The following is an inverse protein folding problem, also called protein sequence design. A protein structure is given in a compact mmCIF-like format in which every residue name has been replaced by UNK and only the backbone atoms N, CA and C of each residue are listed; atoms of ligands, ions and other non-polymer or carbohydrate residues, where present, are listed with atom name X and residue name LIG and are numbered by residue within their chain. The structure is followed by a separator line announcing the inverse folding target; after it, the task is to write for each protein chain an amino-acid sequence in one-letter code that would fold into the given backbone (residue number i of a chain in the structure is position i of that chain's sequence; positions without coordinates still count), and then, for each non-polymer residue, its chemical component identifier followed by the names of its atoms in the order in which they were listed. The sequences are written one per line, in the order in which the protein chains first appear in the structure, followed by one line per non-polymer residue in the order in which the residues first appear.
data_IF_322231545356
#
_entry.id   IF_322231545356
#
_cell.length_a   1.000
_cell.length_b   1.000
_cell.length_c   1.000
_cell.angle_alpha   90.00
_cell.angle_beta   90.00
_cell.angle_gamma   90.00
#
_symmetry.space_group_name_H-M   'P 1'
#
loop_
_entity.id
_entity.type
_entity.pdbx_description
1 polymer ?
#
# COMPACT_ATOMS: atom_id res chain seq x y z
N UNK A 1 0.99 -11.66 -26.81
CA UNK A 1 1.43 -12.49 -27.74
C UNK A 1 1.23 -12.77 -28.85
N UNK A 2 0.00 -13.25 -28.85
CA UNK A 2 -0.73 -13.09 -30.34
C UNK A 2 -0.72 -11.93 -31.25
N UNK A 3 -0.74 -10.68 -30.77
CA UNK A 3 -0.93 -9.65 -31.14
C UNK A 3 0.67 -9.09 -31.81
N UNK A 4 1.71 -9.36 -31.13
CA UNK A 4 2.98 -8.99 -31.71
C UNK A 4 3.58 -9.95 -32.63
N UNK A 5 2.63 -11.54 -32.80
CA UNK A 5 3.28 -12.13 -33.65
C UNK A 5 2.01 -11.63 -35.10
N UNK A 6 1.29 -10.86 -35.05
CA UNK A 6 0.23 -10.88 -36.23
C UNK A 6 1.07 -9.40 -37.16
N UNK A 7 1.64 -8.15 -35.75
CA UNK A 7 2.11 -7.34 -36.17
C UNK A 7 3.49 -7.50 -37.12
N UNK A 8 4.48 -8.68 -36.30
CA UNK A 8 5.52 -8.77 -36.94
C UNK A 8 5.30 -9.53 -38.80
N UNK A 9 4.20 -10.33 -38.88
CA UNK A 9 3.66 -11.19 -40.47
C UNK A 9 2.84 -9.90 -40.95
N UNK A 10 2.51 -8.91 -40.36
CA UNK A 10 2.32 -7.78 -41.62
C UNK A 10 3.32 -6.59 -41.72
N UNK A 11 4.09 -6.69 -41.27
CA UNK A 11 5.15 -5.66 -40.98
C UNK A 11 6.37 -6.37 -42.53
N UNK A 12 6.50 -8.18 -42.36
CA UNK A 12 7.11 -8.64 -43.23
C UNK A 12 6.72 -8.55 -44.85
N UNK A 13 5.39 -8.54 -44.78
CA UNK A 13 4.17 -8.25 -46.01
C UNK A 13 4.42 -6.97 -46.52
N UNK A 14 4.61 -6.39 -45.73
CA UNK A 14 4.55 -4.43 -45.88
C UNK A 14 5.68 -4.00 -46.82
N UNK A 15 7.07 -5.07 -46.05
CA UNK A 15 8.33 -4.65 -46.69
C UNK A 15 8.86 -5.38 -48.26
N UNK A 16 7.90 -6.60 -48.23
CA UNK A 16 8.19 -7.91 -49.61
C UNK A 16 7.46 -6.23 -50.46
N UNK A 17 6.36 -6.16 -50.56
CA UNK A 17 5.63 -5.49 -50.91
C UNK A 17 6.14 -4.08 -51.81
N UNK A 18 6.58 -3.30 -50.69
CA UNK A 18 7.47 -2.02 -50.90
C UNK A 18 8.72 -2.27 -52.08
N UNK A 19 9.41 -3.20 -51.49
CA UNK A 19 10.53 -3.26 -51.98
C UNK A 19 10.10 -3.83 -53.64
N UNK A 20 9.07 -4.58 -53.63
CA UNK A 20 8.58 -4.99 -55.16
C UNK A 20 7.98 -3.59 -55.86
N UNK A 21 7.32 -3.10 -55.17
CA UNK A 21 7.00 -1.50 -55.75
C UNK A 21 8.08 -0.70 -56.11
N UNK A 22 8.78 -0.69 -54.96
CA UNK A 22 10.10 0.17 -55.61
C UNK A 22 11.23 -0.09 -56.65
N UNK A 23 10.99 -1.34 -57.10
CA UNK A 23 11.77 -2.21 -58.10
C UNK A 23 11.06 -1.43 -59.38
N UNK A 24 9.70 -1.77 -59.47
CA UNK A 24 8.65 -1.42 -60.64
C UNK A 24 8.37 -0.11 -61.03
N UNK A 25 8.84 0.99 -60.17
CA UNK A 25 8.86 2.74 -60.18
C UNK A 25 10.33 2.94 -60.61
N UNK A 26 11.39 2.29 -60.47
CA UNK A 26 13.19 2.37 -60.64
C UNK A 26 12.49 2.16 -61.97
N UNK A 27 12.25 1.08 -62.35
CA UNK A 27 12.32 0.02 -64.12
C UNK A 27 11.22 1.22 -64.72
N UNK A 28 10.37 1.88 -64.39
CA UNK A 28 9.58 2.29 -64.73
C UNK A 28 9.58 4.09 -64.95
N UNK A 29 10.41 4.68 -64.60
CA UNK A 29 11.15 5.63 -64.36
C UNK A 29 12.40 5.94 -65.22
N UNK A 30 12.85 4.30 -65.41
CA UNK A 30 14.30 4.38 -66.27
C UNK A 30 13.68 4.38 -68.10
N UNK A 31 12.94 3.73 -68.14
CA UNK A 31 11.64 3.32 -69.26
C UNK A 31 11.59 4.71 -70.09
N UNK A 32 10.66 5.58 -69.18
CA UNK A 32 10.02 6.84 -69.11
C UNK A 32 11.64 7.95 -69.67
N UNK A 33 12.47 8.18 -69.17
CA UNK A 33 13.45 8.89 -69.66
C UNK A 33 14.12 8.34 -70.80
N UNK A 34 14.15 7.22 -70.82
CA UNK A 34 14.64 6.74 -72.06
C UNK A 34 13.55 6.85 -73.44
N UNK A 35 12.54 6.52 -72.60
CA UNK A 35 11.90 6.92 -74.01
C UNK A 35 11.29 8.45 -74.28
N UNK A 36 12.01 9.43 -73.15
CA UNK A 36 11.98 11.25 -73.53
C UNK A 36 13.29 11.22 -73.95
N UNK A 37 14.28 10.96 -74.44
CA UNK A 37 15.28 10.77 -74.67
C UNK A 37 14.88 10.39 -76.36
N UNK A 38 14.87 9.01 -76.55
CA UNK A 38 14.24 8.69 -78.14
C UNK A 38 13.68 9.53 -79.08
N UNK A 39 12.58 10.40 -78.04
CA UNK A 39 11.50 11.53 -78.70
C UNK A 39 12.42 12.56 -79.24
N UNK A 40 13.19 13.49 -77.99
CA UNK A 40 14.00 14.52 -78.15
C UNK A 40 15.33 14.17 -79.44
N UNK A 41 15.73 12.91 -79.66
CA UNK A 41 16.98 12.70 -80.81
C UNK A 41 15.95 12.50 -82.17
N UNK A 42 14.56 12.13 -82.14
CA UNK A 42 14.01 11.84 -83.35
C UNK A 42 13.59 13.24 -83.65
N UNK A 43 13.33 14.08 -82.79
CA UNK A 43 12.98 15.08 -83.10
C UNK A 43 14.55 16.35 -83.30
N UNK A 44 15.42 15.82 -83.06
CA UNK A 44 16.47 16.37 -83.14
C UNK A 44 17.17 16.50 -85.01
N UNK A 45 16.30 14.92 -85.32
CA UNK A 45 16.79 14.50 -86.61
C UNK A 45 16.08 14.97 -87.73
N UNK A 46 15.00 15.36 -86.85
CA UNK A 46 13.65 15.40 -88.29
C UNK A 46 14.15 16.98 -88.61
N UNK A 47 14.63 17.79 -87.49
CA UNK A 47 14.90 19.33 -88.02
C UNK A 47 16.08 19.10 -88.75
N UNK A 48 17.16 18.40 -88.47
CA UNK A 48 18.22 18.16 -89.42
C UNK A 48 18.13 17.88 -91.15
N UNK A 49 17.36 16.68 -90.78
CA UNK A 49 16.56 16.22 -92.23
C UNK A 49 15.85 17.51 -93.15
N UNK A 50 14.81 18.37 -92.05
CA UNK A 50 14.39 19.24 -93.27
C UNK A 50 15.66 20.55 -93.50
N UNK A 51 16.04 20.73 -92.76
CA UNK A 51 17.32 21.66 -92.72
C UNK A 51 18.19 21.27 -93.91
N UNK A 52 18.42 19.94 -94.16
CA UNK A 52 19.22 19.36 -95.45
C UNK A 52 18.41 19.20 -96.85
N UNK A 53 17.01 19.12 -96.37
CA UNK A 53 15.94 18.84 -97.25
C UNK A 53 15.87 20.27 -97.81
N UNK A 54 15.97 21.63 -97.11
CA UNK A 54 15.88 22.79 -97.68
C UNK A 54 17.49 23.24 -98.60
N UNK A 55 18.61 23.11 -97.68
CA UNK A 55 19.82 22.95 -98.65
C UNK A 55 19.53 22.02 -99.63
N UNK A 56 19.37 20.77 -100.13
CA UNK A 56 19.14 20.36 -101.14
C UNK A 56 18.54 21.49 -102.10
N UNK A 57 17.02 21.70 -101.67
CA UNK A 57 16.29 21.90 -102.36
C UNK A 57 16.88 23.79 -103.35
N UNK A 58 17.30 24.56 -102.16
CA UNK A 58 18.36 25.43 -102.37
C UNK A 58 19.15 25.60 -103.84
N UNK A 59 20.42 24.35 -103.27
CA UNK A 59 21.32 23.53 -104.55
C UNK A 59 20.28 23.59 -106.04
N UNK A 60 19.03 23.17 -105.86
CA UNK A 60 18.27 22.57 -107.01
C UNK A 60 17.38 23.90 -107.63
N UNK A 61 17.52 25.06 -106.91
CA UNK A 61 16.77 26.41 -107.20
C UNK A 61 18.01 26.99 -108.21
N UNK A 62 19.39 27.02 -107.43
CA UNK A 62 20.14 27.67 -108.00
C UNK A 62 21.15 26.84 -109.68
N UNK A 63 20.29 25.72 -109.90
CA UNK A 63 20.43 25.02 -111.05
C UNK A 63 19.30 25.22 -112.43
N UNK A 64 18.91 26.43 -112.25
CA UNK A 64 17.35 27.21 -113.44
C UNK A 64 17.90 26.86 -114.68
N UNK A 65 16.78 26.90 -115.54
CA UNK A 65 16.45 26.26 -117.12
C UNK A 65 17.41 25.62 -117.96
N UNK A 66 16.85 24.89 -118.41
CA UNK A 66 17.07 23.76 -119.51
C UNK A 66 17.96 24.32 -120.46
N UNK A 67 19.47 24.78 -120.78
CA UNK A 67 19.82 25.06 -121.95
C UNK A 67 21.24 26.00 -121.50
N UNK A 68 22.25 25.73 -121.04
CA UNK A 68 23.37 26.60 -120.33
C UNK A 68 24.38 26.01 -119.14
N UNK A 69 24.02 24.98 -118.68
CA UNK A 69 24.88 24.30 -117.77
C UNK A 69 26.17 23.21 -118.12
N UNK A 70 26.34 22.92 -119.21
CA UNK A 70 27.14 21.62 -119.34
C UNK A 70 29.04 22.50 -119.25
N UNK A 71 29.36 22.82 -118.21
CA UNK A 71 30.21 23.76 -117.65
C UNK A 71 30.79 24.12 -116.44
N UNK A 72 29.65 23.12 -115.47
CA UNK A 72 29.66 23.20 -114.16
C UNK A 72 29.90 21.53 -113.68
N UNK A 73 30.78 21.12 -114.43
CA UNK A 73 31.00 19.56 -113.65
C UNK A 73 31.96 19.28 -112.49
N UNK A 74 31.01 19.61 -111.38
CA UNK A 74 31.12 19.23 -109.84
C UNK A 74 30.60 19.95 -108.64
N UNK A 75 29.63 19.37 -108.80
CA UNK A 75 29.05 18.58 -107.08
C UNK A 75 27.80 17.43 -107.36
N UNK A 76 28.18 16.30 -108.34
CA UNK A 76 27.53 15.37 -108.24
C UNK A 76 28.01 14.53 -107.51
N UNK A 77 28.65 14.26 -106.78
CA UNK A 77 29.57 13.61 -105.51
C UNK A 77 29.00 14.21 -103.99
N UNK A 78 28.93 15.63 -104.10
CA UNK A 78 28.02 16.50 -102.98
C UNK A 78 26.59 15.83 -102.83
N UNK A 79 25.93 15.90 -104.27
CA UNK A 79 24.91 15.35 -104.19
C UNK A 79 24.29 13.68 -103.73
N UNK A 80 25.06 12.86 -104.15
CA UNK A 80 25.20 11.78 -103.98
C UNK A 80 25.07 11.62 -102.34
N UNK A 81 26.81 11.96 -102.26
CA UNK A 81 26.71 12.15 -100.73
C UNK A 81 25.62 12.80 -99.61
N UNK A 82 25.01 13.89 -99.88
CA UNK A 82 23.60 14.50 -99.39
C UNK A 82 22.51 13.48 -99.63
N UNK A 83 22.55 12.79 -100.68
CA UNK A 83 21.44 11.41 -100.87
C UNK A 83 21.83 10.28 -99.97
N UNK A 84 23.11 10.10 -99.77
CA UNK A 84 23.09 8.58 -98.59
C UNK A 84 23.15 9.38 -97.95
N UNK A 85 23.38 10.48 -97.28
CA UNK A 85 23.48 10.90 -95.72
C UNK A 85 21.56 10.83 -95.28
N UNK A 86 21.11 11.55 -96.19
CA UNK A 86 19.50 11.51 -95.70
C UNK A 86 18.95 10.28 -96.18
N UNK A 87 19.34 8.92 -96.82
CA UNK A 87 18.94 7.82 -96.65
C UNK A 87 18.98 7.59 -95.07
N UNK A 88 20.37 7.53 -94.62
CA UNK A 88 21.22 7.59 -93.40
C UNK A 88 20.32 7.77 -92.27
N UNK A 89 19.93 9.18 -92.30
CA UNK A 89 18.86 9.72 -91.43
C UNK A 89 17.67 9.17 -91.47
N UNK A 90 16.72 8.66 -92.45
CA UNK A 90 15.63 8.32 -92.81
C UNK A 90 15.70 6.67 -92.14
N UNK A 91 16.64 5.77 -92.42
CA UNK A 91 16.56 4.33 -91.68
C UNK A 91 16.50 4.83 -90.30
N UNK A 92 17.36 5.60 -89.47
CA UNK A 92 17.92 5.49 -87.95
C UNK A 92 16.16 6.49 -87.49
N UNK A 93 15.80 7.40 -88.49
CA UNK A 93 14.25 7.70 -87.83
C UNK A 93 13.31 6.88 -87.75
N UNK A 94 13.52 5.72 -88.82
CA UNK A 94 12.54 4.69 -88.97
C UNK A 94 12.84 3.45 -87.10
N UNK A 95 13.68 3.19 -87.85
CA UNK A 95 14.73 2.45 -86.21
C UNK A 95 13.97 2.91 -85.10
N UNK A 96 14.36 4.10 -84.93
CA UNK A 96 13.71 5.00 -83.53
C UNK A 96 12.58 5.06 -83.23
N UNK A 97 11.79 4.98 -84.28
CA UNK A 97 9.92 4.76 -84.39
C UNK A 97 9.66 3.66 -84.28
N UNK A 98 10.30 2.89 -84.28
CA UNK A 98 9.43 1.59 -84.25
C UNK A 98 10.09 1.03 -82.84
N UNK A 99 11.04 1.55 -81.95
CA UNK A 99 11.88 1.04 -80.89
C UNK A 99 10.91 1.64 -79.89
N UNK A 100 10.40 3.36 -80.27
CA UNK A 100 9.72 3.72 -80.09
C UNK A 100 7.99 3.33 -79.53
N UNK A 101 7.47 2.46 -80.35
CA UNK A 101 6.37 1.51 -80.67
C UNK A 101 6.61 0.45 -79.91
N UNK A 102 7.66 -0.74 -79.68
CA UNK A 102 8.18 -1.41 -78.70
C UNK A 102 8.08 -0.43 -77.03
N UNK A 103 8.30 0.07 -77.17
CA UNK A 103 8.70 0.52 -75.80
C UNK A 103 7.20 0.78 -75.32
N UNK A 104 6.36 1.90 -76.05
CA UNK A 104 5.00 2.23 -75.84
C UNK A 104 3.97 0.91 -75.57
N UNK A 105 3.92 0.11 -76.53
CA UNK A 105 3.31 -1.67 -76.31
C UNK A 105 4.09 -2.34 -74.75
N UNK A 106 5.25 -1.86 -74.88
CA UNK A 106 6.12 -2.86 -73.45
C UNK A 106 5.32 -2.03 -71.83
N UNK A 107 5.19 -0.78 -72.06
CA UNK A 107 4.44 0.28 -71.59
C UNK A 107 2.97 -0.18 -71.37
N UNK A 108 2.44 -0.46 -72.39
CA UNK A 108 0.85 -0.50 -72.42
C UNK A 108 0.50 -1.98 -71.28
N UNK A 109 1.58 -3.02 -71.93
CA UNK A 109 1.32 -4.15 -71.17
C UNK A 109 1.54 -4.18 -69.69
N UNK A 110 2.22 -3.23 -69.28
CA UNK A 110 2.39 -3.16 -67.54
C UNK A 110 0.74 -2.28 -67.07
N UNK A 111 0.50 -1.56 -67.94
CA UNK A 111 -1.15 -0.89 -67.47
C UNK A 111 -2.15 -2.40 -66.96
N UNK A 112 -1.72 -2.79 -67.08
CA UNK A 112 -2.92 -4.74 -66.92
C UNK A 112 -2.69 -5.13 -65.91
N UNK A 113 -1.21 -4.81 -65.54
CA UNK A 113 -0.91 -5.33 -64.06
C UNK A 113 -2.27 -4.50 -62.70
N UNK A 114 -2.05 -4.78 -61.54
CA UNK A 114 -3.40 -4.33 -61.04
C UNK A 114 -2.85 -3.18 -60.52
N UNK A 115 -3.85 -1.87 -60.81
CA UNK A 115 -3.28 -0.41 -60.85
C UNK A 115 -2.66 0.03 -59.65
N UNK A 116 -1.16 1.03 -59.72
CA UNK A 116 -1.00 1.09 -58.72
C UNK A 116 -1.71 2.08 -57.40
N UNK A 117 -2.24 2.41 -57.69
CA UNK A 117 -3.03 3.12 -57.30
C UNK A 117 -4.25 1.92 -56.25
N UNK A 118 -4.72 0.77 -56.70
CA UNK A 118 -5.07 -0.20 -55.61
C UNK A 118 -4.19 -0.58 -54.46
N UNK A 119 -3.06 -0.74 -55.02
CA UNK A 119 -1.68 -1.01 -53.95
C UNK A 119 -1.84 0.02 -53.10
N UNK A 120 -1.41 1.03 -53.74
CA UNK A 120 -1.44 1.86 -52.60
C UNK A 120 -2.37 2.80 -51.78
N UNK A 121 -3.57 2.19 -52.24
CA UNK A 121 -5.06 2.10 -51.35
C UNK A 121 -5.07 1.15 -50.44
N UNK A 122 -4.38 -0.07 -50.88
CA UNK A 122 -4.25 -1.37 -49.66
C UNK A 122 -2.93 -0.62 -48.59
N UNK A 123 -1.82 -0.43 -49.56
CA UNK A 123 -1.08 0.37 -48.22
C UNK A 123 -1.23 1.41 -47.57
N UNK A 124 -1.79 2.04 -47.58
CA UNK A 124 -2.54 3.05 -47.36
C UNK A 124 -3.22 2.97 -45.99
N UNK A 125 -4.53 2.19 -46.31
CA UNK A 125 -5.11 1.56 -45.24
C UNK A 125 -4.19 0.26 -44.30
N UNK A 126 -3.04 -0.38 -44.55
CA UNK A 126 -2.54 -1.03 -43.68
C UNK A 126 -1.69 -0.38 -42.92
N UNK A 127 -0.98 1.06 -42.94
CA UNK A 127 -0.34 2.03 -42.69
C UNK A 127 -1.15 2.68 -41.34
N UNK A 128 -2.74 2.73 -42.08
CA UNK A 128 -3.35 3.60 -41.46
C UNK A 128 -3.67 2.45 -39.80
N UNK A 129 -4.22 0.84 -39.91
CA UNK A 129 -3.93 0.30 -39.17
C UNK A 129 -3.37 0.02 -38.20
N UNK A 130 -1.80 0.00 -38.88
CA UNK A 130 -0.40 -0.54 -38.11
C UNK A 130 -0.12 1.35 -36.94
N UNK A 131 -0.73 2.29 -37.55
CA UNK A 131 -0.77 3.60 -36.54
C UNK A 131 -1.83 3.40 -35.68
N UNK A 132 -3.12 2.48 -35.59
CA UNK A 132 -4.18 2.76 -34.57
C UNK A 132 -3.83 1.45 -33.94
N UNK A 133 -2.58 0.81 -34.39
CA UNK A 133 -2.44 -0.93 -33.27
C UNK A 133 -0.95 -0.07 -32.33
N UNK A 134 -0.20 0.65 -33.27
CA UNK A 134 0.50 1.33 -32.13
C UNK A 134 0.32 2.44 -30.89
N UNK A 135 -0.80 3.30 -31.36
CA UNK A 135 -1.79 3.97 -30.42
C UNK A 135 -2.35 2.96 -29.04
N UNK A 136 -2.64 2.22 -29.85
CA UNK A 136 -3.67 1.26 -28.65
C UNK A 136 -2.61 0.44 -27.97
N UNK A 137 -1.37 0.24 -28.49
CA UNK A 137 -0.32 -0.85 -27.60
C UNK A 137 0.18 0.35 -26.75
N UNK A 138 0.41 1.50 -26.73
CA UNK A 138 1.28 2.99 -25.83
C UNK A 138 -0.17 2.91 -24.70
N UNK A 139 -1.53 2.64 -25.21
CA UNK A 139 -2.18 3.03 -24.00
C UNK A 139 -2.76 1.61 -23.30
N UNK A 140 -2.24 0.83 -23.78
CA UNK A 140 -1.90 -0.21 -23.26
C UNK A 140 -0.83 -0.78 -22.19
N UNK A 141 0.15 -0.23 -22.48
CA UNK A 141 1.64 -0.07 -21.81
C UNK A 141 1.19 0.62 -20.59
N UNK A 142 1.00 1.86 -20.63
CA UNK A 142 0.41 2.86 -19.95
C UNK A 142 -0.48 2.81 -18.96
N UNK A 143 -1.53 1.87 -19.36
CA UNK A 143 -2.70 1.04 -18.28
C UNK A 143 -2.23 0.42 -17.51
N UNK A 144 -1.13 -0.51 -18.04
CA UNK A 144 -0.90 -1.73 -17.08
C UNK A 144 0.05 -1.35 -16.12
N UNK A 145 1.20 -0.31 -16.63
CA UNK A 145 2.38 0.39 -15.75
C UNK A 145 1.58 0.47 -14.40
N UNK A 146 0.51 1.31 -14.59
CA UNK A 146 -0.58 2.44 -13.61
C UNK A 146 -0.85 1.08 -12.36
N UNK A 147 -1.55 -0.09 -13.39
CA UNK A 147 -2.34 -1.11 -12.60
C UNK A 147 -1.29 -1.55 -12.08
N UNK A 148 0.17 -2.13 -12.21
CA UNK A 148 1.49 -2.15 -11.24
C UNK A 148 1.66 -1.67 -10.33
N UNK A 149 1.48 -0.68 -10.71
CA UNK A 149 2.01 0.48 -9.46
C UNK A 149 0.77 0.48 -8.11
N UNK A 150 -0.67 0.72 -8.64
CA UNK A 150 -1.39 0.40 -7.78
C UNK A 150 -1.72 -0.96 -7.19
N UNK A 151 -1.02 -2.02 -7.64
CA UNK A 151 -1.28 -3.16 -6.96
C UNK A 151 0.26 -3.37 -5.87
N UNK A 152 1.08 -2.87 -6.35
CA UNK A 152 1.87 -2.51 -5.10
C UNK A 152 1.98 -1.67 -4.32
N UNK A 153 1.14 -0.45 -4.44
CA UNK A 153 0.96 0.20 -3.42
C UNK A 153 -0.47 -0.16 -2.55
N UNK A 154 -1.62 -1.53 -3.14
CA UNK A 154 -2.29 -1.71 -2.47
C UNK A 154 -1.30 -3.22 -1.62
N UNK A 155 -0.02 -3.85 -2.07
CA UNK A 155 0.39 -4.66 -1.21
C UNK A 155 1.22 -4.17 -0.31
N UNK A 156 1.55 -2.73 -0.20
CA UNK A 156 1.97 -2.06 1.22
C UNK A 156 0.38 -1.49 1.82
N UNK A 157 -0.43 -1.42 1.94
CA UNK A 157 -1.47 -1.34 2.29
C UNK A 157 -1.56 -2.07 3.21
N UNK A 158 -1.72 -3.62 2.23
CA UNK A 158 -2.69 -4.80 3.51
C UNK A 158 -1.25 -4.83 4.30
N UNK A 159 -0.30 -4.79 4.07
CA UNK A 159 1.08 -5.15 5.05
C UNK A 159 0.34 -3.74 6.76
N UNK A 160 0.52 -2.90 6.17
CA UNK A 160 0.41 -2.10 7.16
C UNK A 160 -1.18 -1.83 8.00
N UNK A 161 -2.14 -2.60 7.12
CA UNK A 161 -3.11 -3.37 8.04
C UNK A 161 -3.34 -4.15 9.20
N UNK A 162 -2.17 -5.24 8.39
CA UNK A 162 -2.39 -6.35 9.41
C UNK A 162 -1.34 -5.91 10.41
N UNK A 163 -0.21 -5.03 9.91
CA UNK A 163 0.14 -4.37 11.52
C UNK A 163 -0.56 -3.65 12.49
N UNK A 164 -1.08 -2.43 11.79
CA UNK A 164 -1.99 -2.09 12.90
C UNK A 164 -3.03 -3.08 13.34
N UNK A 165 -3.87 -4.07 12.88
CA UNK A 165 -4.42 -4.64 13.42
C UNK A 165 -3.67 -5.56 14.34
N UNK A 166 -2.17 -6.21 14.28
CA UNK A 166 -1.87 -6.35 15.57
C UNK A 166 -1.62 -5.65 16.39
N UNK A 167 -1.21 -4.03 16.52
CA UNK A 167 -1.52 -3.52 17.81
C UNK A 167 -2.79 -2.91 18.45
N UNK A 168 -3.93 -2.89 17.77
CA UNK A 168 -4.88 -3.29 18.04
C UNK A 168 -5.38 -3.76 19.04
N UNK A 169 -5.22 -5.47 18.67
CA UNK A 169 -5.36 -6.51 19.82
C UNK A 169 -5.02 -6.34 20.89
N UNK A 170 -3.73 -5.86 20.79
CA UNK A 170 -3.06 -5.66 22.24
C UNK A 170 -3.78 -4.40 22.63
N UNK A 171 -4.07 -3.28 22.22
CA UNK A 171 -4.86 -2.01 22.91
C UNK A 171 -6.10 -2.25 23.37
N UNK A 172 -6.86 -3.19 22.48
CA UNK A 172 -8.28 -4.43 22.62
C UNK A 172 -7.85 -4.95 24.04
N UNK A 173 -7.38 -5.88 24.29
CA UNK A 173 -6.74 -6.96 25.27
C UNK A 173 -6.56 -5.77 26.72
N UNK A 174 -5.86 -4.89 26.80
CA UNK A 174 -5.28 -4.61 27.91
C UNK A 174 -6.55 -3.11 27.74
N UNK A 175 -7.18 -2.47 26.82
CA UNK A 175 -9.07 -2.33 27.50
C UNK A 175 -9.69 -3.09 28.14
N UNK A 176 -9.45 -3.74 27.25
CA UNK A 176 -10.53 -5.18 28.61
C UNK A 176 -10.13 -5.60 29.88
N UNK A 177 -8.96 -5.46 30.16
CA UNK A 177 -8.28 -6.38 30.91
C UNK A 177 -7.86 -5.24 32.22
N UNK A 178 -7.82 -3.81 31.82
CA UNK A 178 -7.40 -2.79 33.06
C UNK A 178 -7.88 -1.67 32.47
N UNK A 179 -9.10 -1.58 31.58
CA UNK A 179 -9.78 -0.63 31.21
C UNK A 179 -11.43 -0.07 32.47
N UNK A 180 -11.86 0.92 32.15
CA UNK A 180 -12.39 1.61 33.32
C UNK A 180 -12.39 1.66 34.77
N UNK A 181 -12.71 0.37 35.36
CA UNK A 181 -12.66 0.43 36.85
C UNK A 181 -11.48 -1.17 37.78
N UNK A 182 -11.16 -1.24 36.21
CA UNK A 182 -10.79 -3.17 36.68
C UNK A 182 -9.50 -3.16 37.22
N UNK A 183 -8.00 -2.06 37.05
CA UNK A 183 -7.32 -2.22 37.44
C UNK A 183 -7.58 -1.51 38.66
N UNK A 184 -8.59 -0.84 39.03
CA UNK A 184 -8.56 -0.41 40.72
C UNK A 184 -9.32 -1.50 41.50
N UNK A 185 -10.38 -2.08 40.89
CA UNK A 185 -10.62 -2.88 41.63
C UNK A 185 -10.42 -4.74 42.06
N UNK A 186 -9.50 -5.21 40.78
CA UNK A 186 -8.29 -6.02 41.15
C UNK A 186 -6.99 -5.42 41.84
N UNK A 187 -6.65 -4.07 42.08
CA UNK A 187 -5.70 -3.63 42.87
C UNK A 187 -6.15 -3.94 44.75
N UNK A 188 -7.66 -3.36 44.61
CA UNK A 188 -8.35 -3.15 46.09
C UNK A 188 -8.82 -5.05 46.38
N UNK A 189 -8.80 -5.65 45.68
CA UNK A 189 -9.38 -7.44 45.73
C UNK A 189 -8.32 -8.08 46.47
N UNK A 190 -6.87 -7.35 45.73
CA UNK A 190 -5.83 -7.59 46.37
C UNK A 190 -5.09 -7.16 47.64
N UNK A 191 -5.35 -6.27 47.78
CA UNK A 191 -5.15 -5.22 48.78
C UNK A 191 -6.40 -5.75 50.26
N UNK A 192 -7.58 -5.91 49.74
CA UNK A 192 -8.54 -6.84 50.77
C UNK A 192 -8.29 -7.97 51.39
N UNK A 193 -7.75 -9.22 50.21
CA UNK A 193 -7.66 -10.17 50.87
C UNK A 193 -6.25 -10.18 51.72
N UNK A 194 -4.89 -9.21 51.24
CA UNK A 194 -4.13 -9.52 52.13
C UNK A 194 -3.96 -8.94 53.75
N UNK A 195 -5.01 -8.02 53.52
CA UNK A 195 -5.97 -7.46 54.95
C UNK A 195 -6.45 -8.18 55.77
N UNK A 196 -7.49 -8.90 54.93
CA UNK A 196 -8.26 -10.02 55.77
C UNK A 196 -7.41 -11.48 55.92
N UNK A 197 -6.60 -11.68 55.58
CA UNK A 197 -5.31 -12.62 55.57
C UNK A 197 -4.55 -12.47 57.23
N UNK A 198 -4.32 -11.22 57.09
CA UNK A 198 -3.43 -10.55 58.20
C UNK A 198 -4.51 -10.63 59.32
N UNK A 199 -5.42 -10.06 59.31
CA UNK A 199 -7.03 -9.98 60.34
C UNK A 199 -7.13 -11.41 60.61
N UNK A 200 -7.04 -12.32 60.24
CA UNK A 200 -7.39 -13.68 60.41
C UNK A 200 -6.64 -14.37 61.64
N UNK A 201 -5.05 -14.32 61.15
CA UNK A 201 -4.09 -14.72 62.25
C UNK A 201 -4.60 -13.40 63.57
N UNK A 202 -4.58 -12.49 63.54
CA UNK A 202 -5.57 -12.20 64.93
C UNK A 202 -6.47 -12.04 65.32
N UNK A 203 -7.84 -12.47 64.24
CA UNK A 203 -9.02 -12.93 64.82
C UNK A 203 -8.81 -14.63 65.47
N UNK A 204 -7.93 -15.19 65.15
CA UNK A 204 -7.51 -17.05 65.26
C UNK A 204 -6.94 -16.50 66.31
N UNK A 205 -5.86 -15.63 67.11
CA UNK A 205 -5.52 -15.31 68.58
C UNK A 205 -6.51 -14.78 69.27
N UNK A 206 -7.77 -14.19 69.21
CA UNK A 206 -8.41 -13.27 69.61
C UNK A 206 -9.53 -14.87 70.14
N UNK A 207 -9.90 -15.35 69.31
CA UNK A 207 -10.95 -16.43 69.62
C UNK A 207 -10.45 -17.75 69.63
N UNK A 208 -9.54 -18.18 69.20
CA UNK A 208 -8.85 -20.00 69.41
C UNK A 208 -9.42 -20.06 68.47
N UNK A 209 -10.52 -20.27 67.18
CA UNK A 209 -10.66 -20.98 66.77
C UNK A 209 -11.28 -20.68 65.56
N UNK A 210 -11.99 -19.39 65.23
CA UNK A 210 -12.20 -18.47 64.41
C UNK A 210 -10.96 -17.81 63.42
N UNK A 211 -11.43 -18.15 61.80
CA UNK A 211 -10.79 -17.44 61.07
C UNK A 211 -11.70 -16.86 60.18
N UNK A 212 -11.17 -15.70 59.46
CA UNK A 212 -11.43 -14.83 58.73
C UNK A 212 -11.26 -15.05 56.93
N UNK A 213 -11.82 -15.12 56.20
CA UNK A 213 -11.37 -15.59 54.47
C UNK A 213 -12.23 -14.81 53.87
N UNK A 214 -12.03 -14.36 52.18
CA UNK A 214 -12.57 -13.58 51.20
C UNK A 214 -13.41 -14.76 50.38
N UNK A 215 -14.51 -14.75 50.27
CA UNK A 215 -15.14 -15.39 49.08
C UNK A 215 -14.95 -14.63 47.54
N UNK A 216 -14.75 -15.91 46.93
CA UNK A 216 -14.61 -14.97 45.52
C UNK A 216 -15.03 -13.59 45.28
N UNK A 217 -16.82 -13.83 45.14
CA UNK A 217 -17.60 -12.78 45.30
C UNK A 217 -17.31 -11.79 46.19
N UNK A 218 -15.80 -11.48 46.71
CA UNK A 218 -15.68 -10.22 47.80
C UNK A 218 -16.07 -10.21 49.25
N UNK A 219 -17.26 -11.09 49.40
CA UNK A 219 -17.78 -11.67 50.83
C UNK A 219 -16.98 -11.70 51.99
N UNK A 220 -17.29 -11.33 52.97
CA UNK A 220 -16.01 -11.84 54.01
C UNK A 220 -16.82 -12.73 54.75
N UNK A 221 -16.48 -13.81 55.01
CA UNK A 221 -17.14 -15.19 55.69
C UNK A 221 -16.03 -16.06 57.12
N UNK A 222 -16.75 -16.26 57.89
CA UNK A 222 -15.89 -16.48 59.23
C UNK A 222 -16.38 -18.56 58.98
N UNK A 223 -15.15 -18.76 59.07
CA UNK A 223 -14.60 -20.41 59.54
C UNK A 223 -14.15 -21.00 60.47
N UNK A 224 -14.88 -21.90 60.90
CA UNK A 224 -14.58 -22.33 62.61
C UNK A 224 -13.32 -23.91 61.97
N UNK A 225 -12.45 -23.50 62.26
CA UNK A 225 -11.18 -24.49 62.39
C UNK A 225 -11.25 -25.41 62.84
N UNK A 226 -11.94 -25.94 64.57
CA UNK A 226 -12.56 -26.90 65.33
C UNK A 226 -13.40 -27.87 64.49
N UNK A 227 -14.68 -27.10 64.12
CA UNK A 227 -15.86 -27.81 64.19
C UNK A 227 -15.77 -28.01 62.15
N UNK A 228 -15.40 -26.98 61.76
CA UNK A 228 -15.19 -27.01 60.11
C UNK A 228 -16.76 -26.01 59.36
N UNK A 229 -17.11 -25.67 58.31
CA UNK A 229 -17.93 -24.85 58.32
C UNK A 229 -17.77 -23.21 58.08
N UNK A 230 -18.53 -22.69 56.78
CA UNK A 230 -18.38 -21.62 56.62
C UNK A 230 -19.45 -20.44 56.90
N UNK A 231 -20.01 -19.67 58.03
CA UNK A 231 -20.65 -18.63 58.09
C UNK A 231 -20.73 -17.52 57.58
N UNK A 232 -21.82 -16.70 57.42
CA UNK A 232 -21.85 -15.31 57.15
C UNK A 232 -20.83 -14.26 58.46
N UNK A 233 -20.34 -13.16 58.15
CA UNK A 233 -19.81 -12.36 59.25
C UNK A 233 -20.89 -12.01 60.55
N UNK A 234 -21.99 -11.82 59.86
CA UNK A 234 -23.56 -11.17 60.17
C UNK A 234 -24.29 -12.24 61.33
N UNK A 235 -23.71 -13.75 61.57
CA UNK A 235 -23.90 -14.20 62.15
C UNK A 235 -23.15 -14.22 63.77
N UNK A 236 -22.28 -13.77 63.33
CA UNK A 236 -21.18 -13.55 64.83
C UNK A 236 -21.68 -13.30 65.78
N UNK A 237 -21.78 -13.10 66.92
CA UNK A 237 -22.27 -12.69 68.54
C UNK A 237 -21.96 -10.93 68.25
N UNK A 238 -22.34 -10.21 69.40
CA UNK A 238 -21.77 -9.50 69.57
C UNK A 238 -19.81 -8.94 70.40
N UNK A 239 -19.39 -9.81 70.96
CA UNK A 239 -18.40 -9.96 71.25
C UNK A 239 -17.57 -10.60 70.31
N UNK A 240 -17.89 -11.65 69.22
CA UNK A 240 -17.50 -11.74 68.15
C UNK A 240 -16.71 -10.40 66.78
N UNK A 241 -17.93 -9.86 66.60
CA UNK A 241 -17.96 -9.04 66.10
C UNK A 241 -17.48 -7.96 66.13
N UNK A 242 -16.86 -7.39 67.36
CA UNK A 242 -16.09 -6.53 67.92
C UNK A 242 -14.81 -7.28 67.82
N UNK A 243 -14.42 -8.64 68.01
CA UNK A 243 -13.09 -9.00 68.14
C UNK A 243 -12.72 -9.00 66.16
N UNK A 244 -13.78 -9.46 65.45
CA UNK A 244 -13.43 -9.45 63.99
C UNK A 244 -12.99 -7.87 63.22
N UNK A 245 -13.66 -6.57 64.36
CA UNK A 245 -13.57 -5.65 64.00
C UNK A 245 -12.16 -5.26 63.93
N UNK A 246 -11.82 -5.53 65.66
CA UNK A 246 -10.26 -5.33 65.69
C UNK A 246 -9.25 -5.67 65.02
N UNK A 247 -9.63 -7.06 64.54
CA UNK A 247 -8.32 -8.50 63.91
C UNK A 247 -8.62 -7.34 62.30
N UNK A 248 -9.75 -6.85 61.67
CA UNK A 248 -9.72 -6.22 60.55
C UNK A 248 -8.67 -4.67 60.64
N UNK A 249 -8.95 -4.10 62.02
CA UNK A 249 -8.39 -2.46 62.10
C UNK A 249 -6.87 -2.79 62.15
N UNK A 250 -5.82 -3.96 62.62
CA UNK A 250 -4.94 -4.64 62.84
C UNK A 250 -4.35 -5.25 61.67
N UNK A 251 -5.08 -5.57 60.71
CA UNK A 251 -4.77 -6.18 59.69
C UNK A 251 -4.26 -5.04 58.75
N UNK A 252 -5.67 -3.74 58.40
CA UNK A 252 -5.20 -2.66 57.73
C UNK A 252 -3.79 -2.05 58.14
N UNK A 253 -3.95 -2.00 59.60
CA UNK A 253 -2.68 -1.14 60.46
C UNK A 253 -1.47 -1.76 59.63
N UNK A 254 -1.06 -2.58 59.60
CA UNK A 254 -0.06 -4.09 59.13
C UNK A 254 0.02 -3.75 57.55
N UNK A 255 -0.90 -4.19 56.96
CA UNK A 255 -0.80 -3.78 55.29
C UNK A 255 -0.33 -2.33 55.16
N UNK A 256 -0.96 -1.81 55.70
CA UNK A 256 -0.49 -0.27 54.96
C UNK A 256 0.69 0.37 55.74
N UNK A 257 1.29 -0.14 57.03
CA UNK A 257 2.52 -0.08 57.62
C UNK A 257 3.40 -0.64 57.01
N UNK A 258 3.64 -1.13 55.50
CA UNK A 258 4.46 -1.44 54.91
C UNK A 258 5.07 -0.41 54.13
N UNK A 259 3.97 0.83 53.82
CA UNK A 259 4.37 1.33 52.68
C UNK A 259 4.05 2.92 53.47
N UNK A 260 3.55 3.07 54.37
CA UNK A 260 3.07 4.15 55.31
C UNK A 260 2.99 4.01 56.54
N UNK A 261 4.15 5.30 57.05
CA UNK A 261 3.67 5.08 58.76
C UNK A 261 2.40 5.46 59.34
N UNK A 262 1.41 5.10 59.29
CA UNK A 262 0.55 5.16 60.72
C UNK A 262 1.44 5.16 62.04
N UNK A 263 0.98 6.51 62.57
CA UNK A 263 1.49 6.29 63.76
C UNK A 263 0.76 6.35 65.56
N UNK A 264 -0.11 6.22 65.03
CA UNK A 264 -1.20 5.71 66.23
C UNK A 264 -2.46 4.73 65.34
N UNK A 265 -3.02 4.37 66.93
CA UNK A 265 -4.29 3.79 66.22
C UNK A 265 -5.56 3.71 67.84
N UNK A 266 -6.45 4.22 67.11
CA UNK A 266 -7.59 4.49 68.73
C UNK A 266 -8.51 3.31 68.53
N UNK A 267 -8.84 2.42 69.66
CA UNK A 267 -9.95 1.70 69.70
C UNK A 267 -11.06 1.89 70.68
N UNK A 268 -12.08 2.51 70.58
CA UNK A 268 -12.64 2.74 71.22
C UNK A 268 -14.11 2.20 71.38
N UNK A 269 -14.15 1.70 73.04
CA UNK A 269 -14.89 1.11 73.17
C UNK A 269 -15.51 -0.70 72.91
N UNK A 270 -16.88 -1.38 73.20
CA UNK A 270 -16.98 -2.84 72.88
C UNK A 270 -16.11 -3.90 73.56
N UNK A 271 -15.56 -3.65 74.56
CA UNK A 271 -14.69 -4.87 75.45
C UNK A 271 -16.02 -5.36 75.99
N UNK A 272 -16.89 -4.65 76.88
CA UNK A 272 -18.18 -4.42 77.38
C UNK A 272 -19.06 -5.75 76.67
N UNK A 273 -18.61 -6.17 75.78
CA UNK A 273 -19.78 -7.19 75.58
C UNK A 273 -19.11 -8.75 75.31
N UNK A 274 -17.80 -8.54 75.86
CA UNK A 274 -16.77 -9.77 75.93
C UNK A 274 -16.82 -10.05 77.44
N UNK A 275 -16.89 -11.77 77.44
CA UNK A 275 -16.67 -12.22 78.95
C UNK A 275 -15.14 -11.75 79.53
N UNK A 276 -15.32 -12.92 80.56
CA UNK A 276 -14.14 -11.93 81.09
C UNK A 276 -13.01 -12.79 80.46
N UNK A 277 -12.67 -14.06 80.31
CA UNK A 277 -11.79 -14.51 79.27
C UNK A 277 -11.33 -14.24 78.09
N UNK A 278 -12.22 -13.79 77.33
CA UNK A 278 -12.10 -12.78 76.40
C UNK A 278 -11.44 -12.01 76.79
N UNK A 279 -11.79 -11.10 77.38
CA UNK A 279 -11.16 -9.66 77.80
C UNK A 279 -9.72 -9.61 78.00
N UNK A 280 -9.31 -11.13 78.68
CA UNK A 280 -7.98 -11.49 79.41
C UNK A 280 -7.32 -11.65 78.05
N UNK A 281 -7.57 -12.43 77.32
CA UNK A 281 -7.16 -12.83 75.68
C UNK A 281 -6.40 -11.64 75.14
N UNK A 282 -7.36 -10.74 74.88
CA UNK A 282 -7.59 -9.35 74.19
C UNK A 282 -6.51 -8.59 74.66
N UNK A 283 -6.45 -8.32 76.05
CA UNK A 283 -5.52 -7.36 76.56
C UNK A 283 -3.88 -8.12 76.71
N UNK A 284 -3.69 -9.77 76.78
CA UNK A 284 -2.88 -9.69 76.40
C UNK A 284 -2.40 -9.75 75.17
N UNK A 285 -3.11 -10.04 73.86
CA UNK A 285 -2.65 -9.45 72.58
C UNK A 285 -2.45 -7.99 72.03
N UNK A 286 -3.20 -7.34 72.72
CA UNK A 286 -2.76 -6.11 72.63
C UNK A 286 -1.92 -5.13 73.27
N UNK A 287 -1.14 -6.29 74.03
CA UNK A 287 0.17 -5.58 74.50
C UNK A 287 0.98 -6.22 73.62
N UNK A 288 1.19 -7.64 73.59
CA UNK A 288 2.12 -7.95 72.06
C UNK A 288 1.57 -7.53 71.07
N UNK A 289 0.80 -6.81 70.54
CA UNK A 289 0.42 -5.73 69.50
C UNK A 289 1.61 -4.46 69.35
N UNK A 290 1.04 -4.08 70.61
CA UNK A 290 1.70 -2.76 71.05
C UNK A 290 3.52 -2.71 71.08
N UNK A 291 4.01 -4.09 71.38
CA UNK A 291 5.28 -4.67 71.53
C UNK A 291 6.16 -5.21 70.19
N UNK A 292 5.01 -5.51 69.58
CA UNK A 292 5.47 -5.78 67.79
C UNK A 292 5.32 -4.70 66.91
N UNK A 293 4.41 -3.95 67.11
CA UNK A 293 3.92 -2.21 66.61
C UNK A 293 4.82 -1.45 67.10
N UNK A 294 5.37 -0.90 66.44
CA UNK A 294 6.22 0.35 67.37
C UNK A 294 5.58 1.63 66.92
N UNK A 295 4.51 1.52 67.54
CA UNK A 295 3.32 2.65 67.37
C UNK A 295 2.69 2.82 68.89
N UNK A 296 1.94 4.14 68.83
CA UNK A 296 0.93 4.18 69.77
C UNK A 296 -0.71 3.57 69.80
N UNK A 297 -1.04 2.43 70.41
CA UNK A 297 -2.33 1.84 70.75
C UNK A 297 -3.22 2.75 71.73
N UNK A 298 -4.03 3.05 71.62
CA UNK A 298 -5.07 4.02 72.47
C UNK A 298 -6.15 3.21 73.00
N UNK A 299 -6.62 3.18 73.96
CA UNK A 299 -7.80 2.13 74.22
C UNK A 299 -8.74 3.19 75.09
N UNK A 300 -9.94 3.11 74.53
CA UNK A 300 -10.83 3.70 75.59
C UNK A 300 -12.03 3.00 75.71
N UNK A 301 -12.33 3.09 77.31
CA UNK A 301 -13.30 1.64 77.59
C UNK A 301 -13.39 2.19 78.75
N UNK A 302 -15.14 1.84 79.27
CA UNK A 302 -15.43 2.29 80.86
C UNK A 302 -15.15 0.87 81.82
N UNK A 303 -14.79 -0.20 81.05
CA UNK A 303 -14.15 -1.99 81.72
C UNK A 303 -13.19 -2.34 82.97
N UNK A 304 -13.13 -1.46 84.12
CA UNK A 304 -12.72 -1.68 84.96
C UNK A 304 -11.10 -2.63 84.67
N UNK A 305 -11.68 -3.88 84.33
CA UNK A 305 -10.47 -4.76 84.00
C UNK A 305 -9.43 -4.56 82.81
N UNK A 306 -9.86 -4.09 82.11
CA UNK A 306 -9.49 -3.96 80.76
C UNK A 306 -8.21 -2.60 81.20
N UNK A 307 -8.60 -1.16 82.07
CA UNK A 307 -7.92 -0.49 82.56
C UNK A 307 -6.96 -0.85 83.34
N UNK A 308 -6.88 -2.20 83.91
CA UNK A 308 -6.00 -2.34 85.43
C UNK A 308 -5.09 -3.10 84.42
N UNK A 309 -4.91 -3.51 83.12
CA UNK A 309 -3.84 -4.15 82.10
C UNK A 309 -3.05 -2.95 82.16
N UNK A 310 -3.09 -1.84 81.77
CA UNK A 310 -2.29 -0.94 81.09
C UNK A 310 -2.13 -0.30 82.29
N UNK A 311 -0.16 0.12 82.53
CA UNK A 311 0.12 0.91 83.32
C UNK A 311 0.15 2.33 83.21
N UNK A 312 -0.09 2.43 81.62
CA UNK A 312 -0.50 4.48 80.96
C UNK A 312 -1.62 4.60 81.25
N UNK A 313 -2.47 5.30 81.75
CA UNK A 313 -3.73 5.50 81.81
C UNK A 313 -4.33 6.67 82.12
N UNK A 314 -5.41 7.34 81.34
CA UNK A 314 -5.47 8.56 81.42
C UNK A 314 -7.65 8.13 81.94
N UNK A 315 -7.21 8.71 83.71
CA UNK A 315 -9.04 8.42 83.90
C UNK A 315 -9.63 9.54 83.52
N UNK A 316 -10.60 9.31 83.49
CA UNK A 316 -11.42 10.61 83.19
C UNK A 316 -12.66 10.38 84.57
N UNK A 317 -13.14 11.36 85.23
CA UNK A 317 -13.92 11.76 86.37
C UNK A 317 -14.99 12.52 86.17
N UNK A 318 -16.48 11.98 85.87
CA UNK A 318 -17.47 12.82 85.77
C UNK A 318 -17.94 13.93 86.88
N UNK A 319 -18.25 14.50 87.42
CA UNK A 319 -18.29 15.61 88.36
C UNK A 319 -19.70 16.74 88.14
N UNK A 320 -21.15 15.94 87.98
CA UNK A 320 -21.96 16.90 87.82
C UNK A 320 -21.69 17.44 86.33
N UNK A 321 -21.58 18.77 86.38
CA UNK A 321 -21.55 19.30 84.51
C UNK A 321 -20.13 19.46 84.40
N UNK A 322 -19.42 18.72 84.59
CA UNK A 322 -18.09 18.80 84.52
C UNK A 322 -16.79 17.45 84.69
N UNK A 323 -15.91 17.55 83.73
CA UNK A 323 -15.09 15.99 84.16
C UNK A 323 -13.72 16.59 84.66
N UNK A 324 -13.33 15.79 85.38
CA UNK A 324 -11.96 15.69 85.85
C UNK A 324 -11.12 14.68 84.96
N UNK A 325 -9.63 15.16 84.94
CA UNK A 325 -8.47 14.13 83.65
C UNK A 325 -7.38 14.03 84.81
N UNK A 326 -7.47 12.49 84.88
CA UNK A 326 -5.88 12.21 86.10
C UNK A 326 -5.18 11.64 85.05
N UNK A 327 -4.08 11.81 84.32
CA UNK A 327 -2.81 11.18 83.38
C UNK A 327 -1.81 10.01 84.85
N UNK A 328 -2.16 8.84 84.66
CA UNK A 328 -1.05 8.14 85.38
C UNK A 328 -0.23 7.20 84.04
N UNK A 329 1.15 7.33 84.58
CA UNK A 329 2.20 7.11 83.90
C UNK A 329 2.36 5.85 83.83
#
# INVERSE_FOLDING_TARGET
EALSAEEKDILGKIEEIEERRNRVNSYREELKVSLAEKKARMDELERALLEKEKEKREVQKELGDIGRVKSVLLDRERLETFRKEVESFERDKRALKDRERELSLKIGSFTKSEPSESIEKALSDLRKKKEEVLVNLGNLDREIKETLRKLEEKKSLEKKIKELEREMRVYERIKRDLGGNKLQEFAANLMLSRIVERASEYFLDFTGTYELSLRHDGNLVVSDRVHGGEREVKSLSGGETFLASISLALGVSDVLSANARLESLFIDEGFGSLDEETRERVSDILELVRQKINRMVGIISHVPDIAERFHQKIVVKKHGDFSTVEVIY
#
